data_IF_521946158564
#
_entry.id   IF_521946158564
#
_cell.length_a   1.000
_cell.length_b   1.000
_cell.length_c   1.000
_cell.angle_alpha   90.00
_cell.angle_beta   90.00
_cell.angle_gamma   90.00
#
_symmetry.space_group_name_H-M   'P 1'
#
loop_
_entity.id
_entity.type
_entity.pdbx_description
1 polymer ?
#
# COMPACT_ATOMS: atom_id res chain seq x y z
N UNK A 1 19.21 -10.31 5.25
CA UNK A 1 18.21 -9.90 6.15
C UNK A 1 17.17 -9.56 4.94
N UNK A 2 15.89 -10.36 5.47
CA UNK A 2 15.11 -10.33 4.00
C UNK A 2 13.56 -9.80 4.73
N UNK A 3 13.03 -8.35 4.45
CA UNK A 3 11.90 -7.65 4.80
C UNK A 3 10.92 -7.48 4.01
N UNK A 4 9.75 -8.48 4.23
CA UNK A 4 8.20 -8.27 3.42
C UNK A 4 7.60 -6.98 3.95
N UNK A 5 6.73 -6.41 3.12
CA UNK A 5 5.69 -5.34 3.55
C UNK A 5 4.39 -5.25 2.82
N UNK A 6 2.96 -5.72 3.44
CA UNK A 6 2.22 -6.44 2.69
C UNK A 6 1.17 -5.50 3.56
N UNK A 7 -0.47 -4.82 2.52
CA UNK A 7 -1.60 -4.74 3.34
C UNK A 7 -2.49 -6.02 3.75
N UNK A 8 -1.72 -7.05 2.86
CA UNK A 8 -2.68 -8.22 3.28
C UNK A 8 -2.23 -9.25 3.36
N UNK A 9 -1.61 -9.80 4.37
CA UNK A 9 -0.95 -11.14 5.19
C UNK A 9 -1.69 -12.16 4.35
N UNK A 10 -3.06 -12.12 4.63
CA UNK A 10 -3.24 -14.02 3.60
C UNK A 10 -3.06 -13.83 2.12
N UNK A 11 -2.51 -12.55 1.43
CA UNK A 11 -1.87 -13.57 0.08
C UNK A 11 -0.37 -13.49 -0.03
N UNK A 12 0.09 -13.82 1.05
CA UNK A 12 1.73 -13.76 1.53
C UNK A 12 1.47 -15.53 1.88
N UNK A 13 2.53 -16.43 1.28
CA UNK A 13 2.56 -17.23 1.62
C UNK A 13 3.12 -17.56 2.99
N UNK A 14 2.14 -18.48 3.64
CA UNK A 14 2.48 -18.70 5.05
C UNK A 14 3.60 -19.22 5.36
N UNK A 15 4.52 -20.40 4.55
CA UNK A 15 5.76 -20.89 4.55
C UNK A 15 6.49 -19.86 4.56
N UNK A 16 6.63 -18.62 3.89
CA UNK A 16 7.11 -17.64 3.95
C UNK A 16 7.09 -16.77 5.22
N UNK A 17 5.65 -16.68 5.32
CA UNK A 17 5.85 -15.87 7.20
C UNK A 17 5.97 -16.74 8.32
N UNK A 18 6.06 -18.17 8.03
CA UNK A 18 6.41 -18.82 9.08
C UNK A 18 8.03 -18.61 9.55
N UNK A 19 8.48 -18.69 8.06
CA UNK A 19 10.00 -18.16 8.41
C UNK A 19 10.49 -16.91 8.95
N UNK A 20 9.45 -15.97 8.97
CA UNK A 20 9.70 -14.72 9.79
C UNK A 20 10.35 -14.70 11.13
N UNK A 21 11.53 -14.46 11.64
CA UNK A 21 11.69 -14.20 12.70
C UNK A 21 11.32 -13.19 13.70
N UNK A 22 10.54 -12.03 13.06
CA UNK A 22 10.52 -10.61 13.93
C UNK A 22 8.98 -10.00 12.59
N UNK A 23 8.08 -9.18 13.42
CA UNK A 23 7.03 -8.93 13.01
C UNK A 23 6.77 -7.29 13.30
N UNK A 24 6.49 -6.42 11.84
CA UNK A 24 5.89 -4.94 12.55
C UNK A 24 4.48 -5.55 12.41
N UNK A 25 3.29 -5.55 13.32
CA UNK A 25 2.14 -5.23 12.60
C UNK A 25 1.27 -4.17 12.87
N UNK A 26 0.84 -3.77 12.08
CA UNK A 26 0.22 -2.25 12.09
C UNK A 26 -1.26 -2.35 12.11
N UNK A 27 -2.49 -1.86 12.24
CA UNK A 27 -3.34 -1.81 11.99
C UNK A 27 -4.45 -2.87 10.74
N UNK A 28 -4.86 -4.13 11.51
CA UNK A 28 -5.37 -5.16 10.66
C UNK A 28 -6.84 -5.51 11.12
N UNK A 29 -7.79 -5.17 10.43
CA UNK A 29 -9.22 -5.35 10.67
C UNK A 29 -9.90 -6.33 10.18
N UNK A 30 -9.19 -6.65 9.43
CA UNK A 30 -10.00 -8.53 8.56
C UNK A 30 -9.81 -9.92 9.70
N UNK A 31 -10.57 -10.63 10.13
CA UNK A 31 -10.28 -11.74 10.74
C UNK A 31 -9.46 -12.88 10.14
N UNK A 32 -9.39 -12.83 8.66
CA UNK A 32 -8.51 -14.06 7.82
C UNK A 32 -7.47 -13.42 7.93
N UNK A 33 -7.39 -11.85 8.19
CA UNK A 33 -5.44 -11.62 8.05
C UNK A 33 -5.08 -11.63 8.87
N UNK A 34 -6.18 -11.27 10.36
CA UNK A 34 -5.45 -11.39 12.12
C UNK A 34 -5.05 -13.06 12.45
N UNK A 35 -5.78 -13.79 11.45
CA UNK A 35 -5.87 -15.14 11.97
C UNK A 35 -4.17 -16.11 11.24
N UNK A 36 -3.98 -15.68 9.80
CA UNK A 36 -2.82 -15.83 9.15
C UNK A 36 -1.37 -15.09 9.45
N UNK A 37 -1.66 -14.32 10.33
CA UNK A 37 -0.34 -13.87 11.29
C UNK A 37 -0.50 -14.11 12.58
N UNK A 38 -1.51 -14.65 13.53
CA UNK A 38 -1.37 -15.35 14.31
C UNK A 38 -0.75 -16.92 14.68
N UNK A 39 -1.55 -17.66 13.10
CA UNK A 39 -0.95 -18.94 12.43
C UNK A 39 0.92 -18.38 12.16
N UNK A 40 1.42 -17.59 11.60
CA UNK A 40 2.81 -17.38 12.07
C UNK A 40 3.52 -17.42 12.77
N UNK A 41 2.91 -16.31 13.84
CA UNK A 41 3.79 -16.34 14.94
C UNK A 41 3.28 -17.10 16.31
N UNK A 42 4.43 -17.94 16.30
CA UNK A 42 4.32 -18.59 17.38
C UNK A 42 4.47 -18.00 18.77
N UNK A 43 4.77 -16.42 18.91
CA UNK A 43 4.97 -15.93 20.37
C UNK A 43 3.59 -15.30 20.24
N UNK A 44 2.59 -15.03 19.94
CA UNK A 44 1.96 -13.84 20.11
C UNK A 44 0.32 -14.59 20.78
N UNK A 45 -0.49 -13.78 21.42
CA UNK A 45 -1.49 -14.42 22.35
C UNK A 45 -2.80 -14.10 20.80
N UNK A 46 -4.01 -14.60 21.48
CA UNK A 46 -4.96 -14.81 20.63
C UNK A 46 -5.40 -13.02 21.03
N UNK A 47 -5.37 -12.67 21.77
CA UNK A 47 -5.78 -11.70 22.85
C UNK A 47 -5.02 -10.28 22.25
N UNK A 48 -3.56 -10.63 22.10
CA UNK A 48 -2.87 -9.75 21.27
C UNK A 48 -3.13 -9.34 20.00
N UNK A 49 -3.25 -10.49 18.80
CA UNK A 49 -4.23 -10.24 17.83
C UNK A 49 -5.64 -9.28 17.62
N UNK A 50 -6.27 -9.58 18.44
CA UNK A 50 -8.02 -8.47 18.95
C UNK A 50 -7.46 -7.60 18.98
N UNK A 51 -6.32 -7.07 19.25
CA UNK A 51 -6.08 -5.68 19.78
C UNK A 51 -5.59 -4.88 18.33
N UNK A 52 -4.84 -5.51 17.49
CA UNK A 52 -4.54 -5.17 16.24
C UNK A 52 -5.85 -3.87 15.83
N UNK A 53 -6.86 -4.19 16.25
CA UNK A 53 -7.70 -3.63 15.42
C UNK A 53 -8.24 -2.43 16.19
N UNK A 54 -8.05 -2.15 17.36
CA UNK A 54 -8.32 -0.95 17.91
C UNK A 54 -6.67 0.12 18.16
N UNK A 55 -5.22 -0.82 17.08
CA UNK A 55 -4.75 0.42 17.08
C UNK A 55 -4.87 1.51 16.00
N UNK A 56 -4.48 2.80 16.15
CA UNK A 56 -4.19 3.87 15.89
C UNK A 56 -3.31 3.78 14.44
N UNK A 57 -3.31 4.69 13.04
CA UNK A 57 -2.24 5.25 12.27
C UNK A 57 -1.05 5.80 12.90
N UNK A 58 -0.25 5.39 12.76
CA UNK A 58 1.19 5.25 13.02
C UNK A 58 1.42 3.86 14.35
N UNK A 59 0.40 3.74 15.20
CA UNK A 59 0.96 2.51 16.16
C UNK A 59 0.86 0.80 15.49
N UNK A 60 1.84 0.82 16.08
CA UNK A 60 2.25 -0.95 15.95
C UNK A 60 2.38 -1.81 16.84
N UNK A 61 2.48 -3.42 16.36
CA UNK A 61 2.59 -3.96 17.75
C UNK A 61 4.30 -4.42 17.16
N UNK A 62 5.02 -4.63 18.10
CA UNK A 62 6.47 -5.29 17.66
C UNK A 62 6.20 -7.21 18.32
N UNK A 63 6.62 -8.11 17.27
CA UNK A 63 6.76 -9.36 18.01
C UNK A 63 7.96 -10.29 17.52
N UNK A 64 8.62 -11.13 18.08
CA UNK A 64 9.63 -11.65 17.77
C UNK A 64 10.92 -11.27 18.13
N UNK A 65 12.10 -11.30 17.24
CA UNK A 65 13.44 -11.42 17.91
C UNK A 65 13.58 -10.04 17.84
N UNK A 66 12.71 -9.20 17.36
CA UNK A 66 13.62 -7.90 17.54
C UNK A 66 12.47 -7.24 19.62
N UNK A 67 11.71 -8.10 20.06
CA UNK A 67 11.61 -7.70 21.34
C UNK A 67 11.85 -8.85 22.15
N UNK A 68 11.90 -9.06 23.81
CA UNK A 68 11.92 -10.18 24.36
C UNK A 68 10.41 -10.27 24.70
N UNK A 69 9.42 -9.09 24.66
CA UNK A 69 8.09 -9.45 24.89
C UNK A 69 7.23 -8.19 23.68
N UNK A 70 5.99 -8.91 23.48
CA UNK A 70 4.93 -8.01 22.54
C UNK A 70 5.24 -6.56 23.03
N UNK A 71 5.47 -5.41 22.10
CA UNK A 71 5.72 -4.11 22.74
C UNK A 71 4.52 -3.74 21.16
N UNK A 72 3.56 -2.71 22.66
CA UNK A 72 2.62 -2.01 21.62
C UNK A 72 3.74 -0.48 21.85
N UNK A 73 4.00 0.15 20.04
CA UNK A 73 5.12 1.26 19.88
C UNK A 73 4.37 2.16 19.23
N UNK A 74 4.59 3.25 18.99
CA UNK A 74 3.95 4.42 18.02
C UNK A 74 5.22 4.69 17.10
N UNK A 75 4.80 4.67 16.02
CA UNK A 75 6.11 4.82 14.21
C UNK A 75 5.88 6.03 14.34
N UNK A 76 7.02 6.54 14.76
CA UNK A 76 7.59 8.02 14.14
C UNK A 76 7.74 8.67 12.59
N UNK A 77 6.61 9.55 12.33
CA UNK A 77 6.50 9.75 10.95
C UNK A 77 7.49 10.39 10.39
N UNK A 78 7.59 10.01 8.81
CA UNK A 78 8.67 10.01 8.20
C UNK A 78 8.66 11.50 7.05
N UNK A 79 8.91 12.77 7.54
CA UNK A 79 8.51 13.58 6.97
C UNK A 79 9.47 13.90 5.69
N UNK A 80 10.11 13.21 5.70
CA UNK A 80 10.86 13.19 3.94
C UNK A 80 10.22 12.69 3.06
N UNK A 81 9.10 11.95 3.56
CA UNK A 81 8.51 10.98 2.17
C UNK A 81 8.37 11.47 0.94
N UNK A 82 8.94 11.69 -0.01
CA UNK A 82 8.66 12.72 -1.51
C UNK A 82 7.29 11.40 -2.09
N UNK A 83 7.09 10.11 -1.80
CA UNK A 83 6.54 9.16 -2.84
C UNK A 83 5.64 8.68 -2.47
N UNK A 84 4.49 8.37 -2.96
CA UNK A 84 3.37 7.49 -2.70
C UNK A 84 2.09 7.93 -2.20
N UNK A 85 1.78 9.32 -2.46
CA UNK A 85 0.61 9.95 -2.55
C UNK A 85 -0.65 9.78 -3.52
N UNK A 86 -1.41 9.69 -3.59
CA UNK A 86 -2.55 8.97 -4.87
C UNK A 86 -2.52 9.75 -5.55
N UNK A 87 -1.80 9.75 -6.96
CA UNK A 87 -2.37 10.64 -8.58
C UNK A 87 -3.39 11.03 -8.19
N UNK A 88 -3.35 12.46 -8.54
CA UNK A 88 -4.91 12.95 -8.81
C UNK A 88 -5.18 12.47 -10.12
N UNK A 89 -6.27 12.24 -10.18
CA UNK A 89 -7.13 11.46 -11.40
C UNK A 89 -7.31 11.95 -12.43
N UNK A 90 -8.06 13.57 -11.59
CA UNK A 90 -8.70 14.94 -12.26
C UNK A 90 -7.27 15.62 -12.55
N UNK A 91 -6.48 15.90 -12.15
CA UNK A 91 -4.89 16.29 -12.78
C UNK A 91 -4.45 15.81 -13.76
N UNK A 92 -4.53 14.61 -13.85
CA UNK A 92 -3.86 13.40 -15.11
C UNK A 92 -5.24 13.53 -15.76
N UNK A 93 -6.10 13.27 -16.01
CA UNK A 93 -7.23 13.83 -16.85
C UNK A 93 -7.17 15.31 -17.47
N UNK A 94 -7.35 16.36 -16.57
CA UNK A 94 -7.54 17.15 -17.17
C UNK A 94 -6.10 18.10 -17.94
N UNK A 95 -4.97 16.94 -18.02
CA UNK A 95 -3.98 17.09 -18.76
C UNK A 95 -4.12 16.12 -20.10
N UNK A 96 -4.89 15.42 -20.11
CA UNK A 96 -5.31 14.41 -21.07
C UNK A 96 -6.01 15.21 -21.84
N UNK A 97 -6.49 15.61 -21.39
CA UNK A 97 -7.98 16.37 -22.38
C UNK A 97 -6.95 17.80 -22.86
N UNK A 98 -6.52 18.67 -22.62
CA UNK A 98 -5.40 19.38 -22.99
C UNK A 98 -4.27 18.72 -24.08
N UNK A 99 -3.95 17.87 -23.94
CA UNK A 99 -2.63 17.65 -24.65
C UNK A 99 -4.01 16.93 -26.34
N UNK A 100 -5.14 16.21 -25.96
CA UNK A 100 -6.27 16.26 -27.07
C UNK A 100 -6.16 17.29 -28.09
N UNK A 101 -6.58 18.33 -27.21
CA UNK A 101 -7.22 19.87 -27.81
C UNK A 101 -5.91 20.23 -28.78
N UNK A 102 -4.73 19.88 -28.19
CA UNK A 102 -3.53 20.33 -29.14
C UNK A 102 -3.61 19.53 -30.44
N UNK A 103 -3.82 17.83 -30.20
CA UNK A 103 -3.11 16.82 -31.19
C UNK A 103 -4.50 17.41 -31.97
N UNK A 104 -5.54 17.90 -31.97
CA UNK A 104 -6.89 18.09 -33.02
C UNK A 104 -6.63 19.14 -33.81
N UNK A 105 -6.48 20.49 -33.45
CA UNK A 105 -5.55 21.85 -33.81
C UNK A 105 -5.06 21.56 -34.43
N UNK A 106 -3.67 20.48 -34.39
CA UNK A 106 -2.84 20.39 -35.21
C UNK A 106 -3.20 19.20 -36.70
N UNK A 107 -4.17 19.12 -36.45
CA UNK A 107 -4.59 17.67 -37.72
C UNK A 107 -5.75 18.89 -38.62
N UNK A 108 -6.17 19.56 -37.94
CA UNK A 108 -7.49 20.42 -38.92
C UNK A 108 -6.63 21.80 -39.55
N UNK A 109 -5.62 22.28 -39.46
CA UNK A 109 -4.80 22.95 -40.31
C UNK A 109 -3.93 22.32 -41.88
N UNK A 110 -4.19 20.48 -41.46
CA UNK A 110 -3.45 19.78 -42.75
C UNK A 110 -4.32 19.45 -43.98
N UNK A 111 -5.58 19.30 -43.54
CA UNK A 111 -6.48 19.23 -44.55
C UNK A 111 -6.90 20.60 -45.47
N UNK A 112 -5.84 20.20 -46.48
CA UNK A 112 -6.25 20.73 -47.53
C UNK A 112 -7.33 20.78 -48.52
N UNK A 113 -8.55 21.84 -47.73
CA UNK A 113 -10.00 21.24 -48.43
C UNK A 113 -9.93 21.35 -50.09
N UNK A 114 -9.03 21.76 -51.24
CA UNK A 114 -8.85 21.98 -52.06
C UNK A 114 -8.57 20.63 -53.29
N UNK A 115 -8.49 19.81 -52.52
CA UNK A 115 -8.08 18.48 -53.09
C UNK A 115 -9.34 17.44 -53.12
N UNK A 116 -10.33 17.94 -53.21
CA UNK A 116 -11.88 17.58 -53.00
C UNK A 116 -13.12 18.22 -53.56
N UNK A 117 -12.57 19.57 -54.89
CA UNK A 117 -13.22 19.52 -56.26
C UNK A 117 -13.19 18.84 -57.32
N UNK A 118 -13.01 18.07 -57.39
CA UNK A 118 -13.03 17.51 -58.80
C UNK A 118 -14.15 16.59 -59.17
#
# INVERSE_FOLDING_TARGET
GLGIVSQRPRSVDLNVLSQMGSFAIMKIIQEDDQRQIASATEATSRELISQLTSLNVGDAVLVGQWTNLPSLVHVDEVKEKIMGSDQSAVDAWANAEKMNEIAVESTQGLIQKDLLLD
#
